data_IF_207266860400
#
_entry.id   IF_207266860400
#
_cell.length_a   1.000
_cell.length_b   1.000
_cell.length_c   1.000
_cell.angle_alpha   90.00
_cell.angle_beta   90.00
_cell.angle_gamma   90.00
#
_symmetry.space_group_name_H-M   'P 1'
#
loop_
_entity.id
_entity.type
_entity.pdbx_description
1 polymer ?
#
# COMPACT_ATOMS: atom_id res chain seq x y z
N UNK A 1 -5.04 10.62 -8.31
CA UNK A 1 -6.47 10.55 -7.41
C UNK A 1 -6.83 12.00 -6.09
N UNK A 2 -7.73 12.30 -6.68
CA UNK A 2 -8.07 13.66 -5.38
C UNK A 2 -7.65 13.62 -3.95
N UNK A 3 -7.61 12.00 -3.49
CA UNK A 3 -7.39 12.05 -1.83
C UNK A 3 -6.16 12.26 -1.61
N UNK A 4 -4.76 11.73 -2.60
CA UNK A 4 -3.78 12.41 -3.09
C UNK A 4 -3.28 13.75 -2.40
N UNK A 5 -3.87 14.42 -2.90
CA UNK A 5 -3.96 15.65 -2.75
C UNK A 5 -3.99 16.68 -2.09
N UNK A 6 -5.84 15.90 -1.24
CA UNK A 6 -6.02 16.10 -0.20
C UNK A 6 -5.51 15.56 1.10
N UNK A 7 -4.76 14.60 1.12
CA UNK A 7 -3.60 14.11 2.30
C UNK A 7 -2.31 14.84 2.21
N UNK A 8 -1.75 15.35 0.77
CA UNK A 8 -0.81 16.73 0.98
C UNK A 8 -0.74 17.75 1.13
N UNK A 9 -2.28 18.33 0.98
CA UNK A 9 -2.69 19.50 1.04
C UNK A 9 -2.75 19.66 2.79
N UNK A 10 -3.19 18.28 3.25
CA UNK A 10 -3.62 18.50 4.92
C UNK A 10 -2.53 18.21 5.38
N UNK A 11 -0.98 17.84 5.19
CA UNK A 11 -0.21 17.51 6.13
C UNK A 11 1.31 17.76 5.70
N UNK A 12 1.66 18.51 4.45
CA UNK A 12 2.61 19.37 3.93
C UNK A 12 3.20 19.99 4.97
N UNK A 13 2.54 20.83 5.59
CA UNK A 13 3.21 21.89 6.55
C UNK A 13 3.36 21.15 8.34
N UNK A 14 3.18 19.73 7.82
CA UNK A 14 2.56 19.21 9.75
C UNK A 14 3.86 18.05 9.68
N UNK A 15 4.37 17.57 8.58
CA UNK A 15 5.48 16.60 8.09
C UNK A 15 6.53 17.27 8.25
N UNK A 16 7.94 16.92 9.05
CA UNK A 16 9.31 17.05 9.42
C UNK A 16 9.93 16.71 8.59
N UNK A 17 9.36 15.43 7.57
CA UNK A 17 9.96 15.31 6.32
C UNK A 17 10.69 14.48 6.22
N UNK A 18 10.63 13.48 7.03
CA UNK A 18 10.92 11.99 6.93
C UNK A 18 10.02 10.72 6.74
N UNK A 19 11.01 10.17 5.63
CA UNK A 19 9.78 8.86 4.74
C UNK A 19 8.64 8.23 5.54
N UNK A 20 9.47 8.03 6.83
CA UNK A 20 8.89 7.37 8.67
C UNK A 20 7.40 7.61 8.42
N UNK A 21 7.45 9.30 8.27
CA UNK A 21 6.03 10.32 8.93
C UNK A 21 5.27 10.05 7.68
N UNK A 22 5.28 9.62 6.70
CA UNK A 22 4.86 9.81 5.72
C UNK A 22 3.80 8.19 5.46
N UNK A 23 4.87 6.76 5.78
CA UNK A 23 4.27 5.71 6.19
C UNK A 23 3.07 5.44 7.32
N UNK A 24 3.55 6.31 8.39
CA UNK A 24 2.72 6.16 9.53
C UNK A 24 1.71 6.81 9.39
N UNK A 25 1.29 8.19 8.49
CA UNK A 25 0.69 8.61 8.06
C UNK A 25 -0.76 7.94 7.47
N UNK A 26 -0.30 7.14 6.23
CA UNK A 26 -0.64 6.40 5.23
C UNK A 26 -1.02 5.13 6.08
N UNK A 27 -0.50 4.47 7.56
CA UNK A 27 -1.44 3.45 7.97
C UNK A 27 -2.30 4.13 8.71
N UNK A 28 -2.59 5.25 9.58
CA UNK A 28 -3.58 5.97 10.39
C UNK A 28 -4.68 6.17 9.42
N UNK A 29 -4.41 6.93 8.45
CA UNK A 29 -5.60 7.18 7.56
C UNK A 29 -6.13 6.34 7.15
N UNK A 30 -5.76 4.62 6.49
CA UNK A 30 -6.15 3.59 6.46
C UNK A 30 -7.02 2.66 7.38
N UNK A 31 -6.01 2.80 8.62
CA UNK A 31 -6.67 2.16 10.18
C UNK A 31 -8.42 3.04 9.94
N UNK A 32 -8.69 4.26 10.00
CA UNK A 32 -9.53 5.04 9.91
C UNK A 32 -10.79 4.47 8.88
N UNK A 33 -10.76 3.74 7.60
CA UNK A 33 -11.29 3.38 6.91
C UNK A 33 -12.14 2.06 7.06
N UNK A 34 -13.17 2.13 7.01
CA UNK A 34 -14.59 0.57 6.56
C UNK A 34 -13.78 -0.04 5.33
N UNK A 35 -14.53 -1.32 5.15
CA UNK A 35 -13.91 -1.32 3.93
C UNK A 35 -14.70 -1.22 2.36
N UNK A 36 -15.88 -0.79 2.83
CA UNK A 36 -16.78 0.22 2.27
C UNK A 36 -15.89 1.29 1.35
N UNK A 37 -15.51 2.69 2.80
CA UNK A 37 -14.38 3.70 2.11
C UNK A 37 -13.16 3.31 1.20
N UNK A 38 -13.15 2.15 1.48
CA UNK A 38 -11.53 1.44 0.58
C UNK A 38 -12.29 1.28 -1.00
N UNK A 39 -13.13 0.51 -0.79
CA UNK A 39 -13.53 0.03 -1.83
C UNK A 39 -14.31 1.24 -2.79
N UNK A 40 -14.99 2.23 -1.95
CA UNK A 40 -14.84 3.76 -2.61
C UNK A 40 -14.01 4.03 -3.66
N UNK A 41 -12.82 4.58 -2.46
CA UNK A 41 -11.10 4.43 -3.03
C UNK A 41 -10.73 3.85 -3.93
N UNK A 42 -11.09 2.74 -4.28
CA UNK A 42 -10.48 1.92 -5.53
C UNK A 42 -11.23 2.87 -6.70
N UNK A 43 -12.78 2.49 -6.52
CA UNK A 43 -13.73 2.99 -7.76
C UNK A 43 -12.93 4.37 -7.96
N UNK A 44 -12.55 5.68 -7.61
CA UNK A 44 -12.37 6.17 -7.86
C UNK A 44 -10.91 6.16 -8.58
N UNK A 45 -10.22 5.42 -8.84
CA UNK A 45 -8.93 4.94 -9.39
C UNK A 45 -9.12 5.26 -10.84
N UNK A 46 -8.27 5.92 -11.81
CA UNK A 46 -8.07 5.96 -13.22
C UNK A 46 -7.55 4.56 -13.69
N UNK A 47 -7.82 3.77 -15.09
CA UNK A 47 -7.03 2.42 -15.50
C UNK A 47 -6.05 2.78 -14.92
N UNK A 48 -4.77 3.40 -15.43
CA UNK A 48 -3.70 3.52 -14.81
C UNK A 48 -2.95 3.47 -13.12
N UNK A 49 -3.75 4.06 -12.47
CA UNK A 49 -3.83 4.20 -10.95
C UNK A 49 -4.11 2.65 -10.64
N UNK A 50 -5.27 2.23 -11.40
CA UNK A 50 -5.78 0.56 -10.91
C UNK A 50 -4.89 -0.40 -10.95
N UNK A 51 -4.15 -0.22 -12.09
CA UNK A 51 -3.05 -1.04 -13.10
C UNK A 51 -1.83 -1.18 -11.64
N UNK A 52 -1.55 0.54 -11.62
CA UNK A 52 -0.51 0.16 -10.82
C UNK A 52 -0.48 -0.16 -9.09
N UNK A 53 -1.86 -0.38 -8.80
CA UNK A 53 -2.12 -1.02 -7.47
C UNK A 53 -2.07 -2.54 -7.40
N UNK A 54 -2.89 -2.68 -8.54
CA UNK A 54 -2.89 -4.07 -8.64
C UNK A 54 -1.32 -4.72 -9.13
N UNK A 55 -0.98 -4.03 -9.82
CA UNK A 55 0.85 -4.36 -9.69
C UNK A 55 1.49 -4.59 -8.91
N UNK A 56 1.62 -3.74 -7.80
CA UNK A 56 2.35 -3.27 -6.26
C UNK A 56 1.94 -4.92 -5.92
N UNK A 57 0.30 -5.09 -5.57
CA UNK A 57 -0.27 -5.77 -5.01
C UNK A 57 0.47 -7.61 -5.37
N UNK A 58 0.04 -7.62 -6.65
CA UNK A 58 0.96 -8.89 -7.30
C UNK A 58 1.92 -9.20 -7.45
N UNK A 59 2.84 -8.21 -7.66
CA UNK A 59 4.40 -8.47 -7.46
C UNK A 59 4.94 -8.84 -5.82
N UNK A 60 4.71 -8.00 -4.90
CA UNK A 60 4.63 -8.37 -3.64
C UNK A 60 4.25 -9.17 -2.80
N UNK A 61 3.09 -10.07 -3.46
CA UNK A 61 2.16 -11.20 -3.16
C UNK A 61 3.27 -12.60 -3.44
N UNK A 62 4.06 -12.14 -5.38
CA UNK A 62 4.15 -13.25 -5.95
C UNK A 62 5.52 -13.65 -4.50
N UNK A 63 6.53 -12.27 -4.52
CA UNK A 63 7.86 -12.68 -3.82
C UNK A 63 7.11 -13.38 -2.29
N UNK A 64 6.13 -12.79 -1.73
CA UNK A 64 6.23 -13.27 -0.67
C UNK A 64 6.08 -15.39 -1.01
N UNK A 65 5.38 -15.20 -1.69
CA UNK A 65 5.10 -16.82 -1.96
C UNK A 65 6.43 -17.24 -2.50
N UNK A 66 7.08 -17.10 -2.90
CA UNK A 66 8.58 -17.19 -3.28
C UNK A 66 9.43 -17.39 -2.30
N UNK A 67 9.51 -16.21 -1.71
CA UNK A 67 10.29 -16.46 -0.60
C UNK A 67 9.94 -17.67 0.79
N UNK A 68 8.88 -17.63 0.52
CA UNK A 68 8.08 -19.19 1.45
C UNK A 68 8.46 -20.05 0.79
N UNK A 69 8.45 -20.47 -0.81
CA UNK A 69 8.50 -21.68 -1.57
C UNK A 69 9.83 -22.00 -1.03
N UNK A 70 11.10 -21.18 -1.16
CA UNK A 70 12.52 -21.00 -1.38
C UNK A 70 13.15 -21.70 0.50
N UNK A 71 12.42 -20.68 1.24
CA UNK A 71 12.60 -21.43 2.75
C UNK A 71 12.16 -23.13 3.21
N UNK A 72 11.11 -23.33 2.61
CA UNK A 72 10.48 -24.98 2.30
C UNK A 72 11.37 -25.59 1.67
N UNK A 73 12.15 -25.48 0.66
CA UNK A 73 13.11 -26.39 0.40
C UNK A 73 14.53 -25.94 0.81
N UNK A 74 14.52 -25.44 1.21
CA UNK A 74 16.43 -24.99 2.33
C UNK A 74 16.11 -26.03 4.11
N UNK A 75 14.90 -26.34 4.05
CA UNK A 75 14.31 -26.69 5.26
C UNK A 75 14.07 -28.53 4.83
N UNK A 76 13.89 -28.97 4.06
CA UNK A 76 14.06 -30.23 3.09
C UNK A 76 15.40 -31.02 3.04
N UNK A 77 16.38 -30.21 3.01
CA UNK A 77 18.19 -30.19 2.69
C UNK A 77 18.42 -30.74 3.98
N UNK A 78 17.88 -30.57 5.32
CA UNK A 78 18.75 -30.81 6.91
C UNK A 78 17.88 -31.94 7.52
#
# INVERSE_FOLDING_TARGET
MKIIDELYDYYRDKLTGDEEDIDMLAFAFLEEMSREDLLELINELDNQELYNLMGIYLIESLKGKFASADFTQTQNYH
#
